data_IF_910336130376
#
_entry.id   IF_910336130376
#
_cell.length_a   1.000
_cell.length_b   1.000
_cell.length_c   1.000
_cell.angle_alpha   90.00
_cell.angle_beta   90.00
_cell.angle_gamma   90.00
#
_symmetry.space_group_name_H-M   'P 1'
#
loop_
_entity.id
_entity.type
_entity.pdbx_description
1 polymer ?
#
# COMPACT_ATOMS: atom_id res chain seq x y z
N UNK A 1 7.17 -13.93 10.32
CA UNK A 1 6.82 -15.29 9.14
C UNK A 1 8.14 -15.24 8.45
N UNK A 2 8.68 -16.52 8.56
CA UNK A 2 9.98 -16.40 8.27
C UNK A 2 9.98 -17.19 6.85
N UNK A 3 9.01 -18.06 6.49
CA UNK A 3 8.38 -19.02 5.76
C UNK A 3 8.83 -18.33 4.08
N UNK A 4 8.24 -16.45 3.88
CA UNK A 4 8.14 -16.26 2.51
C UNK A 4 9.12 -15.40 1.86
N UNK A 5 9.99 -15.25 2.79
CA UNK A 5 11.60 -14.66 1.86
C UNK A 5 12.26 -15.41 0.98
N UNK A 6 12.28 -16.42 1.35
CA UNK A 6 13.15 -17.79 0.84
C UNK A 6 11.89 -18.13 -0.39
N UNK A 7 10.30 -18.39 -0.03
CA UNK A 7 9.81 -18.20 -1.16
C UNK A 7 9.39 -17.45 -2.12
N UNK A 8 9.23 -16.11 -1.83
CA UNK A 8 9.71 -14.96 -2.55
C UNK A 8 11.08 -14.78 -3.65
N UNK A 9 11.95 -14.68 -3.08
CA UNK A 9 13.13 -15.49 -3.60
C UNK A 9 13.19 -16.29 -4.86
N UNK A 10 13.04 -17.79 -4.48
CA UNK A 10 12.76 -18.32 -5.21
C UNK A 10 11.58 -18.10 -6.78
N UNK A 11 10.76 -17.80 -6.00
CA UNK A 11 10.02 -17.38 -7.01
C UNK A 11 10.29 -15.56 -8.10
N UNK A 12 11.01 -14.67 -7.02
CA UNK A 12 11.55 -13.75 -8.58
C UNK A 12 12.75 -14.78 -9.02
N UNK A 13 13.23 -15.65 -9.07
CA UNK A 13 14.36 -16.48 -10.07
C UNK A 13 13.60 -17.01 -11.08
N UNK A 14 12.57 -17.78 -10.81
CA UNK A 14 11.70 -18.42 -12.01
C UNK A 14 10.86 -17.57 -12.49
N UNK A 15 10.58 -16.44 -12.08
CA UNK A 15 9.64 -15.27 -12.95
C UNK A 15 11.10 -14.62 -13.71
N UNK A 16 12.29 -14.70 -13.61
CA UNK A 16 13.69 -14.02 -14.73
C UNK A 16 13.21 -14.76 -15.80
N UNK A 17 13.06 -16.72 -15.86
CA UNK A 17 12.84 -17.15 -16.98
C UNK A 17 11.99 -17.41 -17.61
N UNK A 18 10.30 -17.07 -17.16
CA UNK A 18 9.00 -17.13 -17.65
C UNK A 18 9.05 -16.02 -18.14
N UNK A 19 8.67 -15.83 -19.71
CA UNK A 19 7.91 -14.19 -20.11
C UNK A 19 6.53 -14.45 -19.42
N UNK A 20 6.06 -13.16 -19.09
CA UNK A 20 4.96 -12.72 -18.36
C UNK A 20 3.88 -13.33 -19.05
N UNK A 21 2.46 -14.02 -18.34
CA UNK A 21 1.44 -14.52 -18.56
C UNK A 21 0.62 -13.35 -18.18
N UNK A 22 0.06 -12.50 -18.83
CA UNK A 22 -1.39 -11.82 -18.00
C UNK A 22 -2.80 -12.28 -18.66
N UNK A 23 -2.90 -13.54 -17.32
CA UNK A 23 -3.93 -13.29 -17.27
C UNK A 23 -4.98 -12.13 -16.66
N UNK A 24 -5.85 -11.27 -17.42
CA UNK A 24 -7.02 -10.40 -16.84
C UNK A 24 -7.97 -11.31 -16.25
N UNK A 25 -7.62 -11.29 -14.49
CA UNK A 25 -8.72 -11.47 -14.02
C UNK A 25 -9.84 -10.33 -13.79
N UNK A 26 -10.96 -10.92 -14.16
CA UNK A 26 -11.97 -9.74 -13.99
C UNK A 26 -12.47 -9.74 -12.55
N UNK A 27 -12.30 -8.19 -12.52
CA UNK A 27 -12.60 -7.55 -10.85
C UNK A 27 -14.22 -8.48 -9.80
N UNK A 28 -13.17 -9.28 -9.34
CA UNK A 28 -14.48 -9.59 -8.26
C UNK A 28 -14.78 -8.78 -7.50
N UNK A 29 -16.44 -8.31 -7.46
CA UNK A 29 -17.21 -7.65 -6.77
C UNK A 29 -16.82 -7.73 -5.39
N UNK A 30 -16.30 -6.86 -4.31
CA UNK A 30 -15.71 -6.50 -3.06
C UNK A 30 -17.48 -6.73 -2.45
N UNK A 31 -17.84 -7.71 -1.75
CA UNK A 31 -19.37 -7.57 -0.55
C UNK A 31 -18.16 -6.88 0.73
N UNK A 32 -18.75 -5.73 0.95
CA UNK A 32 -18.39 -5.51 2.04
C UNK A 32 -19.58 -5.95 3.41
N UNK A 33 -18.77 -7.48 4.06
CA UNK A 33 -19.37 -7.89 5.14
C UNK A 33 -19.23 -7.03 6.62
N UNK A 34 -20.48 -5.89 6.76
CA UNK A 34 -20.05 -5.32 8.12
C UNK A 34 -21.22 -6.34 8.99
N UNK A 35 -20.21 -7.13 9.81
CA UNK A 35 -20.68 -8.03 10.84
C UNK A 35 -20.00 -8.10 11.79
N UNK A 36 -20.10 -8.16 13.19
CA UNK A 36 -19.46 -8.06 14.30
C UNK A 36 -19.84 -9.43 14.67
N UNK A 37 -18.89 -10.60 14.82
CA UNK A 37 -19.75 -11.60 15.54
C UNK A 37 -19.15 -12.36 16.82
N UNK A 38 -20.12 -12.62 17.70
CA UNK A 38 -19.70 -13.49 18.71
C UNK A 38 -19.05 -14.64 18.29
N UNK A 39 -17.90 -14.88 19.59
CA UNK A 39 -16.89 -16.50 19.58
C UNK A 39 -18.29 -17.58 19.65
N UNK A 40 -18.25 -18.26 18.50
CA UNK A 40 -18.84 -20.05 19.17
C UNK A 40 -18.30 -20.30 19.85
N UNK A 41 -19.08 -20.89 20.91
CA UNK A 41 -18.89 -22.01 21.86
C UNK A 41 -17.75 -22.94 21.51
N UNK A 42 -16.74 -23.25 22.26
CA UNK A 42 -15.42 -24.10 22.23
C UNK A 42 -15.93 -25.31 22.57
N UNK A 43 -16.18 -26.51 21.25
CA UNK A 43 -16.61 -27.74 21.68
C UNK A 43 -15.05 -28.31 21.93
N UNK A 44 -14.49 -28.58 22.99
CA UNK A 44 -14.05 -29.67 23.41
C UNK A 44 -13.68 -30.60 22.15
N UNK A 45 -12.10 -30.75 21.82
CA UNK A 45 -11.57 -31.93 20.81
C UNK A 45 -11.10 -33.00 21.32
N UNK A 46 -10.83 -32.98 22.74
CA UNK A 46 -10.35 -34.11 23.17
C UNK A 46 -11.00 -35.15 22.73
N UNK A 47 -10.03 -36.77 22.63
CA UNK A 47 -10.19 -37.49 22.50
C UNK A 47 -11.35 -38.09 23.93
N UNK A 48 -11.20 -38.25 24.90
CA UNK A 48 -11.26 -38.14 26.54
C UNK A 48 -12.98 -38.41 26.22
N UNK A 49 -13.17 -39.86 26.57
CA UNK A 49 -14.49 -39.78 26.91
C UNK A 49 -15.45 -39.94 25.55
N UNK A 50 -14.82 -40.07 24.84
CA UNK A 50 -15.82 -40.17 23.33
C UNK A 50 -16.11 -41.70 22.69
N UNK A 51 -16.73 -42.49 22.49
CA UNK A 51 -17.22 -43.88 21.79
C UNK A 51 -16.93 -43.91 20.44
N UNK A 52 -17.08 -42.31 19.82
CA UNK A 52 -17.53 -42.48 18.14
C UNK A 52 -16.55 -41.55 17.62
N UNK A 53 -15.73 -41.48 16.52
CA UNK A 53 -15.29 -40.67 15.99
C UNK A 53 -15.71 -39.32 15.44
N UNK A 54 -14.96 -38.07 15.73
CA UNK A 54 -15.08 -37.05 15.79
C UNK A 54 -15.98 -36.39 14.48
N UNK A 55 -15.57 -36.98 13.26
CA UNK A 55 -16.20 -36.87 11.64
C UNK A 55 -17.79 -37.77 11.74
N UNK A 56 -18.29 -38.64 12.51
CA UNK A 56 -19.33 -39.53 12.48
C UNK A 56 -20.30 -38.81 13.43
N UNK A 57 -19.78 -37.76 14.38
CA UNK A 57 -20.51 -37.17 15.76
C UNK A 57 -21.13 -35.92 14.63
N UNK A 58 -22.64 -36.15 15.02
CA UNK A 58 -23.38 -35.16 14.07
C UNK A 58 -23.58 -33.66 14.88
N UNK A 59 -23.51 -33.43 15.88
CA UNK A 59 -22.77 -32.10 16.61
C UNK A 59 -21.32 -31.76 16.26
N UNK A 60 -20.31 -32.59 16.33
CA UNK A 60 -19.13 -31.98 15.64
C UNK A 60 -19.03 -32.09 14.49
N UNK A 61 -19.94 -32.60 13.34
CA UNK A 61 -19.84 -32.79 11.81
C UNK A 61 -20.55 -30.68 11.43
N UNK A 62 -21.29 -30.71 12.69
CA UNK A 62 -22.03 -29.37 12.67
C UNK A 62 -21.02 -28.04 12.42
N UNK A 63 -19.76 -28.35 13.37
CA UNK A 63 -18.44 -27.18 13.70
C UNK A 63 -17.54 -27.16 12.38
N UNK A 64 -17.56 -28.23 12.18
CA UNK A 64 -16.48 -28.46 10.29
C UNK A 64 -17.29 -27.51 9.26
N UNK A 65 -18.69 -27.78 9.03
CA UNK A 65 -19.38 -27.28 8.01
C UNK A 65 -19.80 -25.78 8.62
N UNK A 66 -19.42 -25.35 9.73
CA UNK A 66 -19.98 -23.75 10.00
C UNK A 66 -18.75 -23.01 9.72
N UNK A 67 -17.86 -23.65 8.92
CA UNK A 67 -16.90 -22.14 8.57
C UNK A 67 -17.96 -20.65 8.23
N UNK A 68 -19.21 -21.06 7.69
CA UNK A 68 -19.61 -19.44 7.80
C UNK A 68 -19.39 -18.47 9.15
N UNK A 69 -19.48 -19.34 10.22
CA UNK A 69 -19.54 -18.72 11.34
C UNK A 69 -17.51 -18.74 12.30
N UNK A 70 -16.83 -18.88 12.07
CA UNK A 70 -15.55 -18.68 11.85
C UNK A 70 -15.31 -17.44 11.45
N UNK A 71 -15.82 -16.41 11.46
CA UNK A 71 -15.13 -14.93 11.15
C UNK A 71 -13.75 -14.78 11.59
N UNK A 72 -12.40 -14.47 10.75
CA UNK A 72 -11.60 -14.37 11.31
C UNK A 72 -11.64 -13.33 12.06
N UNK A 73 -11.69 -12.90 12.94
CA UNK A 73 -11.30 -11.74 13.89
C UNK A 73 -9.49 -11.42 13.25
N UNK A 74 -9.80 -10.45 12.66
CA UNK A 74 -8.82 -9.65 12.29
C UNK A 74 -8.29 -8.71 13.29
N UNK A 75 -7.31 -9.54 13.97
CA UNK A 75 -6.43 -8.60 14.91
C UNK A 75 -6.24 -7.31 14.73
N UNK A 76 -6.22 -6.24 15.24
CA UNK A 76 -5.61 -5.19 14.70
C UNK A 76 -4.32 -5.31 14.72
N UNK A 77 -4.02 -4.73 13.02
CA UNK A 77 -2.70 -4.66 13.04
C UNK A 77 -1.77 -3.61 14.11
N UNK A 78 -0.08 -4.81 14.12
CA UNK A 78 0.76 -4.39 15.05
C UNK A 78 1.10 -3.56 14.60
N UNK A 79 1.37 -2.24 16.13
CA UNK A 79 1.83 -1.01 15.91
C UNK A 79 3.61 -1.07 16.59
N UNK A 80 4.18 -0.47 16.31
CA UNK A 80 5.75 -0.39 16.05
C UNK A 80 5.86 0.21 18.37
N UNK A 81 5.23 1.19 18.34
CA UNK A 81 4.86 1.11 19.98
C UNK A 81 3.83 1.23 20.40
N UNK A 82 3.11 0.80 21.42
CA UNK A 82 1.62 1.05 21.96
C UNK A 82 1.85 1.51 22.79
N UNK A 83 0.47 2.48 22.77
CA UNK A 83 0.73 3.30 24.07
C UNK A 83 -1.06 3.41 24.69
N UNK A 84 -1.31 2.46 25.72
CA UNK A 84 -2.59 2.94 26.30
C UNK A 84 -3.21 4.23 26.08
N UNK A 85 -2.48 5.45 26.43
CA UNK A 85 -3.01 6.33 26.72
C UNK A 85 -3.60 6.82 25.19
N UNK A 86 -2.51 6.77 23.89
CA UNK A 86 -3.13 7.03 22.73
C UNK A 86 -4.23 6.42 22.24
N UNK A 87 -4.00 5.01 22.56
CA UNK A 87 -5.16 4.61 21.80
C UNK A 87 -6.41 4.62 22.39
N UNK A 88 -6.91 4.77 23.92
CA UNK A 88 -7.41 5.42 24.83
C UNK A 88 -8.18 6.73 24.26
N UNK A 89 -7.42 7.63 23.52
CA UNK A 89 -7.98 8.62 22.76
C UNK A 89 -8.45 8.51 21.43
N UNK A 90 -7.67 7.32 20.54
CA UNK A 90 -8.24 7.02 19.51
C UNK A 90 -9.53 6.41 19.56
N UNK A 91 -9.75 5.59 20.99
CA UNK A 91 -11.08 5.20 20.80
C UNK A 91 -12.41 5.83 21.22
N UNK A 92 -11.90 7.16 21.74
CA UNK A 92 -12.49 8.40 22.42
C UNK A 92 -13.37 8.59 20.66
N UNK A 93 -12.55 9.31 20.21
CA UNK A 93 -12.48 10.01 18.57
C UNK A 93 -13.67 8.66 17.81
N UNK A 94 -13.58 7.75 18.32
CA UNK A 94 -14.42 6.51 17.33
C UNK A 94 -13.32 5.74 16.39
N UNK A 95 -12.02 6.28 16.00
CA UNK A 95 -10.76 6.02 15.09
C UNK A 95 -10.29 4.27 15.63
N UNK A 96 -11.20 3.69 16.61
CA UNK A 96 -10.14 2.21 17.17
C UNK A 96 -11.60 2.06 17.62
N UNK A 97 -11.39 0.35 17.55
CA UNK A 97 -12.87 -0.52 18.17
C UNK A 97 -12.34 -0.07 19.81
N UNK A 98 -13.37 -0.36 20.34
CA UNK A 98 -13.55 -0.50 22.13
C UNK A 98 -13.00 -1.74 22.46
N UNK A 99 -12.46 -1.55 23.91
CA UNK A 99 -11.55 -2.55 24.37
C UNK A 99 -10.59 -3.85 23.60
N UNK A 100 -10.32 -3.24 22.37
CA UNK A 100 -9.07 -3.75 21.46
C UNK A 100 -8.40 -2.99 21.65
N UNK A 101 -6.89 -3.76 22.15
CA UNK A 101 -5.66 -3.00 21.51
C UNK A 101 -5.27 -3.91 20.92
N UNK A 102 -4.05 -2.96 19.75
CA UNK A 102 -2.79 -3.46 18.86
C UNK A 102 -2.00 -4.23 19.49
N UNK A 103 -1.57 -5.21 18.91
CA UNK A 103 -0.14 -6.15 19.59
C UNK A 103 1.22 -5.02 19.28
N UNK A 104 2.24 -5.30 20.38
CA UNK A 104 3.20 -4.20 20.16
C UNK A 104 4.41 -5.37 18.71
N UNK A 105 4.45 -4.68 18.07
CA UNK A 105 5.55 -5.60 16.89
C UNK A 105 7.00 -6.19 17.51
N UNK A 106 6.91 -7.36 17.66
CA UNK A 106 8.23 -8.35 17.86
C UNK A 106 9.42 -7.55 16.92
N UNK A 107 11.25 -7.72 17.32
CA UNK A 107 12.35 -7.19 16.92
C UNK A 107 12.52 -7.13 15.57
N UNK A 108 11.79 -8.55 15.36
CA UNK A 108 11.63 -9.18 13.87
C UNK A 108 11.03 -8.54 12.75
N UNK A 109 9.47 -8.02 13.59
CA UNK A 109 8.69 -7.30 12.61
C UNK A 109 9.03 -5.67 12.33
N UNK A 110 10.00 -5.15 13.83
CA UNK A 110 10.27 -4.04 13.65
C UNK A 110 11.81 -3.31 12.21
N UNK A 111 12.85 -4.87 12.41
CA UNK A 111 13.33 -4.90 11.35
C UNK A 111 12.93 -4.61 10.03
N UNK A 112 12.14 -5.52 9.96
CA UNK A 112 11.61 -5.10 8.87
C UNK A 112 10.49 -4.38 8.39
N UNK A 113 9.99 -3.80 8.91
CA UNK A 113 9.16 -2.55 8.75
C UNK A 113 10.33 -1.11 9.09
N UNK A 114 11.54 -1.41 9.39
CA UNK A 114 12.62 -0.03 9.61
C UNK A 114 12.97 0.03 7.88
N UNK A 115 12.60 -1.56 7.32
CA UNK A 115 13.49 -1.55 5.72
C UNK A 115 12.68 -0.95 4.71
N UNK A 116 12.98 0.09 3.99
CA UNK A 116 12.06 0.68 2.88
C UNK A 116 11.64 -0.01 1.91
N UNK A 117 12.53 -0.91 1.56
CA UNK A 117 12.65 -1.84 0.20
C UNK A 117 10.95 -2.65 0.77
N UNK A 118 10.89 -3.24 1.31
CA UNK A 118 9.75 -3.99 2.12
C UNK A 118 8.59 -3.50 2.37
N UNK A 119 8.99 -2.22 3.00
CA UNK A 119 7.87 -1.23 2.98
C UNK A 119 7.13 -0.90 1.50
N UNK A 120 8.26 -0.48 0.83
CA UNK A 120 7.48 -0.30 -1.19
C UNK A 120 7.04 -1.36 -1.37
N UNK A 121 7.60 -2.75 -1.18
CA UNK A 121 6.63 -3.93 -1.85
C UNK A 121 5.79 -4.39 -0.85
N UNK A 122 5.62 -3.80 0.37
CA UNK A 122 4.03 -3.99 0.95
C UNK A 122 3.34 -3.01 0.53
N UNK A 123 2.89 -2.29 0.10
CA UNK A 123 2.15 -1.08 -0.22
C UNK A 123 1.30 -1.42 -1.47
N UNK A 124 -0.06 -1.07 -1.26
CA UNK A 124 -1.39 -1.90 -2.05
C UNK A 124 -0.55 -1.93 -3.72
N UNK A 125 -0.99 -2.59 -4.03
CA UNK A 125 -0.86 -2.66 -5.33
C UNK A 125 -1.85 -1.88 -6.01
N UNK A 126 -1.86 -1.31 -7.43
CA UNK A 126 -2.38 -0.54 -8.44
C UNK A 126 -1.80 -1.05 -9.87
N UNK A 127 -2.87 -1.29 -10.61
CA UNK A 127 -2.77 -1.26 -12.12
C UNK A 127 -1.79 0.18 -12.63
N UNK A 128 -0.73 -0.13 -13.30
CA UNK A 128 -0.45 0.85 -14.11
C UNK A 128 -0.94 1.32 -15.46
N UNK A 129 -1.73 2.55 -15.82
CA UNK A 129 -2.30 2.22 -16.75
C UNK A 129 -1.78 2.53 -18.21
N UNK A 130 -0.54 2.20 -18.25
CA UNK A 130 0.38 2.17 -19.75
C UNK A 130 0.28 1.00 -20.09
N UNK A 131 0.93 -0.22 -18.98
CA UNK A 131 1.75 -1.16 -19.43
C UNK A 131 0.58 -2.25 -18.89
N UNK A 132 -0.60 -1.66 -17.99
CA UNK A 132 -1.35 -2.85 -17.23
C UNK A 132 -0.80 -3.89 -16.14
N UNK A 133 0.32 -3.37 -15.75
CA UNK A 133 1.19 -4.27 -14.56
C UNK A 133 0.73 -4.17 -13.42
N UNK A 134 0.39 -5.27 -12.46
CA UNK A 134 -0.23 -4.86 -10.99
C UNK A 134 1.21 -4.26 -9.98
N UNK A 135 1.68 -3.52 -9.88
CA UNK A 135 2.87 -2.97 -9.15
C UNK A 135 2.29 -2.21 -7.72
N UNK A 136 3.19 -2.87 -6.93
CA UNK A 136 3.21 -1.43 -5.32
C UNK A 136 3.10 -0.22 -6.06
N UNK A 137 2.38 0.35 -4.90
CA UNK A 137 1.62 1.76 -5.62
C UNK A 137 2.99 3.19 -5.22
N UNK A 138 3.94 2.85 -4.64
CA UNK A 138 5.63 3.14 -4.12
C UNK A 138 6.25 3.18 -5.31
N UNK A 139 6.02 2.33 -6.35
CA UNK A 139 7.04 2.05 -7.71
C UNK A 139 5.94 2.79 -8.68
N UNK A 140 4.77 3.48 -8.66
CA UNK A 140 3.61 3.93 -9.55
C UNK A 140 3.78 5.73 -9.16
N UNK A 141 3.55 6.10 -10.23
CA UNK A 141 3.42 8.07 -9.78
C UNK A 141 1.82 8.24 -10.18
N UNK A 142 1.29 8.88 -9.35
CA UNK A 142 -0.12 9.23 -9.46
C UNK A 142 -0.57 9.86 -10.63
N UNK A 143 -0.98 10.29 -11.75
CA UNK A 143 -1.26 11.53 -12.09
C UNK A 143 -2.40 11.92 -12.37
N UNK A 144 -3.34 13.17 -12.28
CA UNK A 144 -4.30 13.32 -12.23
C UNK A 144 -4.46 14.32 -13.53
N UNK A 145 -5.68 14.10 -13.70
CA UNK A 145 -6.15 14.85 -14.49
C UNK A 145 -6.65 16.14 -14.21
N UNK A 146 -6.57 17.95 -14.66
CA UNK A 146 -6.62 18.99 -13.64
C UNK A 146 -7.23 19.88 -14.48
N UNK A 147 -8.02 21.04 -14.20
CA UNK A 147 -9.03 21.68 -15.27
C UNK A 147 -7.72 23.08 -14.92
N UNK A 148 -7.05 23.64 -16.35
CA UNK A 148 -6.48 24.87 -16.58
C UNK A 148 -7.12 26.30 -16.45
N UNK A 149 -6.83 26.93 -15.57
CA UNK A 149 -7.36 28.10 -15.69
C UNK A 149 -7.35 28.82 -16.32
N UNK A 150 -6.57 29.28 -17.69
CA UNK A 150 -6.90 29.60 -18.78
C UNK A 150 -8.01 28.73 -19.92
N UNK A 151 -9.16 28.57 -18.75
CA UNK A 151 -10.17 27.50 -20.27
C UNK A 151 -11.00 28.80 -20.28
N UNK A 152 -11.10 29.03 -21.83
CA UNK A 152 -12.56 30.08 -22.35
C UNK A 152 -13.70 29.90 -21.86
N UNK A 153 -14.61 30.50 -21.71
CA UNK A 153 -15.78 30.16 -21.20
C UNK A 153 -16.27 29.04 -22.72
N UNK A 154 -17.35 27.97 -22.27
CA UNK A 154 -17.32 26.73 -23.68
C UNK A 154 -16.42 25.82 -23.77
N UNK A 155 -14.95 26.19 -23.45
CA UNK A 155 -13.98 25.37 -23.73
C UNK A 155 -13.04 24.66 -22.20
N UNK A 156 -13.35 23.56 -21.65
CA UNK A 156 -12.34 23.34 -20.49
C UNK A 156 -11.28 23.23 -21.21
N UNK A 157 -9.71 23.27 -20.82
CA UNK A 157 -8.59 23.05 -21.09
C UNK A 157 -8.02 21.97 -19.48
N UNK A 158 -7.61 20.64 -20.35
CA UNK A 158 -7.51 20.05 -18.94
C UNK A 158 -5.52 19.56 -19.16
N UNK A 159 -5.06 19.42 -18.06
CA UNK A 159 -3.69 18.88 -18.02
C UNK A 159 -3.53 17.87 -17.53
N UNK A 160 -3.16 16.45 -17.91
CA UNK A 160 -2.39 15.64 -17.45
C UNK A 160 -1.10 15.85 -16.57
N UNK A 161 -1.25 15.97 -14.96
CA UNK A 161 0.02 16.09 -14.23
C UNK A 161 0.08 15.31 -12.76
N UNK A 162 1.38 15.34 -12.44
CA UNK A 162 1.33 14.31 -11.41
C UNK A 162 1.24 14.84 -9.80
N UNK A 163 0.43 14.59 -9.33
CA UNK A 163 0.32 14.66 -7.96
C UNK A 163 -0.09 13.60 -6.79
N UNK A 164 0.25 14.00 -5.43
CA UNK A 164 0.83 13.35 -4.35
C UNK A 164 1.81 12.74 -3.85
N UNK A 165 2.94 13.53 -5.28
CA UNK A 165 4.77 13.16 -5.45
C UNK A 165 5.18 14.01 -3.81
N UNK A 166 4.65 14.75 -3.52
CA UNK A 166 5.19 15.93 -2.17
C UNK A 166 4.65 15.03 -0.93
N UNK A 167 5.47 15.39 0.19
CA UNK A 167 5.04 15.10 1.00
C UNK A 167 4.05 15.55 1.70
N UNK A 168 2.89 15.02 2.52
CA UNK A 168 1.39 15.09 2.82
C UNK A 168 1.38 16.33 3.74
N UNK A 169 2.49 16.79 4.22
CA UNK A 169 2.89 17.94 5.51
C UNK A 169 2.59 18.82 4.70
N UNK A 170 3.62 18.90 3.77
CA UNK A 170 3.98 20.59 2.96
C UNK A 170 2.75 20.71 1.97
N UNK A 171 2.27 19.71 1.00
CA UNK A 171 0.85 19.69 0.50
C UNK A 171 -0.27 18.78 0.14
N UNK A 172 -1.39 19.89 0.74
CA UNK A 172 -2.54 19.48 0.11
C UNK A 172 -3.19 18.40 -0.65
N UNK A 173 -3.22 17.42 -0.65
CA UNK A 173 -4.00 16.40 -1.61
C UNK A 173 -4.91 17.22 -2.53
N UNK A 174 -4.65 17.15 -3.39
CA UNK A 174 -6.04 17.37 -4.99
C UNK A 174 -6.51 16.45 -5.14
N UNK A 175 -7.93 16.25 -4.77
CA UNK A 175 -8.83 15.58 -5.06
C UNK A 175 -9.19 14.79 -6.74
N UNK A 176 -9.76 13.89 -7.07
CA UNK A 176 -9.99 13.82 -8.59
C UNK A 176 -9.66 12.60 -9.06
N UNK A 177 -10.15 12.40 -10.39
CA UNK A 177 -9.47 10.81 -11.05
C UNK A 177 -8.11 10.93 -11.51
N UNK A 178 -7.78 9.56 -11.31
CA UNK A 178 -6.28 9.52 -11.20
C UNK A 178 -6.12 8.37 -11.62
N UNK A 179 -4.66 8.06 -12.54
CA UNK A 179 -4.61 6.91 -13.09
C UNK A 179 -2.92 6.71 -12.35
N UNK A 180 -2.60 5.49 -12.58
CA UNK A 180 -0.91 5.22 -12.37
C UNK A 180 -0.25 4.88 -13.18
N UNK A 181 1.03 5.52 -13.44
CA UNK A 181 2.05 5.33 -14.23
C UNK A 181 2.80 5.17 -13.79
N UNK A 182 4.34 4.18 -14.41
CA UNK A 182 5.44 3.82 -14.20
C UNK A 182 6.29 4.76 -13.41
N UNK A 183 6.79 4.84 -12.23
CA UNK A 183 8.08 5.39 -11.94
C UNK A 183 9.10 5.60 -12.78
N UNK A 184 9.31 5.62 -13.90
CA UNK A 184 10.23 5.14 -15.29
C UNK A 184 10.49 6.62 -16.14
N UNK A 185 11.68 7.22 -16.16
CA UNK A 185 11.56 8.35 -17.12
C UNK A 185 11.20 7.89 -18.37
N UNK A 186 11.67 6.76 -18.91
CA UNK A 186 11.47 6.19 -21.06
C UNK A 186 10.00 6.37 -20.72
N UNK A 187 9.33 5.50 -19.72
CA UNK A 187 7.80 5.33 -19.75
C UNK A 187 6.80 6.56 -19.82
N UNK A 188 7.30 7.67 -18.97
CA UNK A 188 6.68 8.77 -18.92
C UNK A 188 7.02 10.05 -20.23
N UNK A 189 8.07 9.58 -20.90
CA UNK A 189 8.13 10.62 -22.22
C UNK A 189 7.75 9.85 -22.98
N UNK A 190 7.69 8.07 -22.86
CA UNK A 190 6.41 7.15 -23.81
C UNK A 190 5.11 7.66 -24.19
N UNK A 191 4.64 7.73 -22.66
CA UNK A 191 3.43 8.00 -22.61
C UNK A 191 3.12 9.59 -22.75
N UNK A 192 4.04 10.16 -22.93
CA UNK A 192 3.39 11.37 -23.40
C UNK A 192 3.44 11.61 -25.07
N UNK A 193 4.62 10.90 -25.66
CA UNK A 193 4.64 11.16 -27.13
C UNK A 193 3.98 10.17 -27.80
N UNK A 194 2.87 9.06 -27.38
CA UNK A 194 1.94 8.31 -27.82
C UNK A 194 0.86 8.55 -27.46
N UNK A 195 0.39 9.79 -26.90
CA UNK A 195 -1.03 10.58 -26.33
C UNK A 195 -1.87 9.52 -25.71
N UNK A 196 -1.33 8.26 -24.74
CA UNK A 196 -1.75 7.56 -23.76
C UNK A 196 -3.01 7.99 -22.82
N UNK A 197 -2.47 9.20 -22.59
CA UNK A 197 -3.02 10.03 -20.83
C UNK A 197 -4.14 10.53 -21.63
N UNK A 198 -4.90 10.86 -23.05
CA UNK A 198 -5.98 11.42 -23.70
C UNK A 198 -7.18 11.04 -23.30
N UNK A 199 -6.94 9.66 -22.74
CA UNK A 199 -8.27 8.72 -22.86
C UNK A 199 -9.17 9.30 -21.15
N UNK A 200 -8.47 9.85 -20.94
CA UNK A 200 -8.53 10.14 -19.12
C UNK A 200 -9.27 11.72 -19.26
N UNK A 201 -9.28 12.18 -20.27
CA UNK A 201 -10.39 13.33 -20.63
C UNK A 201 -11.51 13.43 -20.07
N UNK A 202 -12.01 13.70 -19.13
CA UNK A 202 -13.62 13.87 -18.59
C UNK A 202 -14.48 13.62 -19.28
N UNK A 203 -14.61 14.52 -20.60
CA UNK A 203 -16.05 15.35 -21.23
C UNK A 203 -15.30 14.94 -22.65
N UNK A 204 -13.86 14.11 -23.09
CA UNK A 204 -13.89 14.06 -24.57
C UNK A 204 -13.05 15.66 -24.92
N UNK A 205 -12.90 16.52 -23.86
CA UNK A 205 -11.78 17.61 -23.79
C UNK A 205 -10.80 17.37 -24.64
N UNK A 206 -9.59 18.68 -25.03
CA UNK A 206 -8.45 18.57 -24.99
C UNK A 206 -7.71 18.13 -24.09
N UNK A 207 -7.02 16.95 -23.26
CA UNK A 207 -6.63 16.85 -22.43
C UNK A 207 -4.95 17.29 -22.84
N UNK A 208 -3.72 17.88 -21.98
CA UNK A 208 -2.54 17.98 -22.69
C UNK A 208 -1.66 17.38 -21.45
N UNK A 209 -0.60 17.50 -21.94
CA UNK A 209 0.20 16.68 -20.87
C UNK A 209 1.47 17.78 -21.44
N UNK A 210 2.29 18.39 -20.16
CA UNK A 210 3.37 19.31 -20.24
C UNK A 210 4.55 18.78 -21.32
N UNK A 211 5.41 19.11 -21.89
CA UNK A 211 6.59 18.67 -22.72
C UNK A 211 8.11 18.35 -21.31
N UNK A 212 8.12 19.23 -20.74
CA UNK A 212 8.71 18.98 -19.75
C UNK A 212 8.35 18.04 -18.41
N UNK A 213 7.69 17.11 -18.71
CA UNK A 213 6.45 16.99 -17.36
C UNK A 213 7.96 15.90 -16.94
N UNK A 214 8.62 15.00 -17.30
CA UNK A 214 10.01 14.51 -16.85
C UNK A 214 11.15 15.13 -15.94
N UNK A 215 10.97 16.15 -16.39
CA UNK A 215 11.62 17.01 -15.79
C UNK A 215 11.47 17.57 -14.45
N UNK A 216 9.35 17.85 -14.42
CA UNK A 216 9.43 18.43 -13.30
C UNK A 216 8.75 17.28 -12.38
N UNK A 217 8.10 15.99 -12.92
CA UNK A 217 8.44 15.24 -12.10
C UNK A 217 9.41 14.83 -11.33
N UNK A 218 11.08 14.92 -11.68
CA UNK A 218 12.23 14.38 -11.20
C UNK A 218 12.54 16.16 -10.12
N UNK A 219 12.51 17.03 -10.72
CA UNK A 219 12.25 18.47 -9.85
C UNK A 219 11.52 17.83 -8.06
N UNK A 220 9.95 17.00 -8.07
CA UNK A 220 8.86 17.45 -7.02
C UNK A 220 9.92 16.18 -6.50
N UNK A 221 10.55 15.24 -6.72
CA UNK A 221 11.04 14.15 -6.33
C UNK A 221 12.25 14.51 -5.49
N UNK A 222 12.94 15.69 -5.88
CA UNK A 222 13.96 15.75 -5.35
C UNK A 222 13.38 16.42 -4.00
N UNK A 223 12.88 17.77 -4.41
CA UNK A 223 12.17 18.56 -3.60
C UNK A 223 11.13 17.43 -2.27
N UNK A 224 10.93 16.44 -2.96
CA UNK A 224 10.36 15.51 -1.78
C UNK A 224 11.06 14.61 -1.02
N UNK A 225 12.61 14.47 -1.22
CA UNK A 225 14.06 14.01 -0.71
C UNK A 225 14.13 15.50 0.58
N UNK A 226 14.58 16.14 0.17
CA UNK A 226 13.96 17.70 1.19
C UNK A 226 13.60 17.85 1.93
N UNK A 227 12.02 17.77 1.72
CA UNK A 227 11.07 17.71 2.77
C UNK A 227 11.18 16.66 3.83
N UNK A 228 11.45 15.49 3.44
CA UNK A 228 11.49 14.59 4.01
C UNK A 228 12.80 14.52 5.16
N UNK A 229 13.79 15.10 4.63
CA UNK A 229 15.35 15.15 5.66
C UNK A 229 15.35 16.49 6.61
N UNK A 230 13.68 17.66 6.45
CA UNK A 230 13.48 18.42 6.90
C UNK A 230 12.73 17.71 8.38
N UNK A 231 11.83 16.56 7.92
CA UNK A 231 10.95 16.09 8.84
C UNK A 231 11.46 15.01 9.67
N UNK A 232 12.85 14.69 9.25
CA UNK A 232 13.78 14.23 10.14
C UNK A 232 15.02 14.85 10.87
N UNK A 233 14.94 15.64 10.27
CA UNK A 233 15.71 16.44 11.61
C UNK A 233 14.92 17.25 12.70
N UNK A 234 13.89 17.51 12.15
CA UNK A 234 13.05 17.97 13.11
C UNK A 234 12.37 17.42 14.33
N UNK A 235 12.50 15.97 13.76
CA UNK A 235 12.27 14.52 14.90
C UNK A 235 13.21 14.28 15.82
N UNK A 236 14.49 14.52 14.85
CA UNK A 236 15.80 14.06 16.02
C UNK A 236 16.18 15.23 16.92
N UNK A 237 16.21 16.72 16.73
CA UNK A 237 16.30 18.01 17.52
C UNK A 237 14.82 17.23 19.31
N UNK A 238 14.18 17.02 18.77
CA UNK A 238 13.07 16.35 20.04
C UNK A 238 13.41 15.27 20.43
N UNK A 239 14.22 14.55 20.29
CA UNK A 239 14.72 13.48 20.88
C UNK A 239 16.50 13.37 20.81
N UNK A 240 16.73 14.28 21.36
CA UNK A 240 18.57 13.63 21.34
C UNK A 240 18.82 12.28 22.19
N UNK A 241 18.16 11.90 22.51
CA UNK A 241 18.93 10.40 23.00
C UNK A 241 18.38 9.47 22.58
N UNK A 242 18.31 8.82 21.15
CA UNK A 242 18.49 7.21 20.49
C UNK A 242 19.36 7.84 19.21
N UNK A 243 20.91 7.67 20.27
CA UNK A 243 22.08 7.11 19.62
C UNK A 243 21.76 6.64 18.45
N UNK A 244 22.92 6.77 17.67
CA UNK A 244 22.60 6.05 16.00
C UNK A 244 23.07 4.60 15.95
N UNK A 245 22.16 3.81 16.75
CA UNK A 245 22.58 2.45 16.20
C UNK A 245 22.73 2.10 14.95
N UNK A 246 23.63 2.64 14.32
CA UNK A 246 24.72 2.20 12.94
C UNK A 246 23.62 1.62 11.94
N UNK A 247 23.07 3.01 11.23
CA UNK A 247 23.28 3.08 10.18
C UNK A 247 24.60 3.19 9.63
N UNK A 248 25.81 2.26 9.64
CA UNK A 248 26.93 2.09 8.97
C UNK A 248 26.37 1.88 7.37
N UNK A 249 26.85 2.96 6.46
CA UNK A 249 26.81 2.07 4.95
C UNK A 249 28.17 1.61 4.61
N UNK A 250 27.93 -0.05 5.12
CA UNK A 250 29.13 -0.62 4.70
C UNK A 250 28.73 -0.81 2.99
N UNK A 251 29.94 -0.10 2.65
CA UNK A 251 30.17 -0.39 1.41
C UNK A 251 29.61 -0.98 0.26
N UNK A 252 29.29 -0.05 -0.52
CA UNK A 252 28.72 -0.82 -1.96
C UNK A 252 29.08 0.51 -3.24
N UNK A 253 29.75 1.34 -3.10
CA UNK A 253 30.45 1.88 -4.09
C UNK A 253 31.58 2.35 -4.57
N UNK A 254 32.52 1.36 -4.76
CA UNK A 254 33.62 1.34 -5.30
C UNK A 254 33.01 0.58 -7.25
N UNK A 255 32.56 1.34 -8.22
CA UNK A 255 32.30 0.48 -9.15
C UNK A 255 33.59 1.92 -9.98
N UNK A 256 34.56 1.38 -10.28
CA UNK A 256 35.20 1.80 -11.83
C UNK A 256 34.16 1.90 -13.29
#
# INVERSE_FOLDING_TARGET
>A
MPRFIPRLLRALEHARSRPPRFTRRPPTPLVADKRVFTRPQEVDISPHGRSQSILLDRKAVRLIYRHARYQPTKSLAPEVRVSKARWRAKQAFGRAPAGVLPREMTQEERSYHANPYLRMLGSPLRQCFHTGWLLPREMLIRMTTMILPDSRPGKLRYAFLPNGLEHPRFTRFQGGRSSYVLCHQPVIEYVRDRGSYKRFSPDGGATTMHPLIAQQIGHILRVRVLQELQLLSGARSRRPALSLLRMRPRSLWSLR
#
